data_IF_783700169966
#
_entry.id   IF_783700169966
#
_cell.length_a   1.000
_cell.length_b   1.000
_cell.length_c   1.000
_cell.angle_alpha   90.00
_cell.angle_beta   90.00
_cell.angle_gamma   90.00
#
_symmetry.space_group_name_H-M   'P 1'
#
loop_
_entity.id
_entity.type
_entity.pdbx_description
1 polymer ?
#
# COMPACT_ATOMS: atom_id res chain seq x y z
N UNK A 1 -15.39 -21.74 27.26
CA UNK A 1 -14.86 -22.46 25.58
C UNK A 1 -13.69 -21.35 26.32
N UNK A 2 -12.51 -22.46 26.36
CA UNK A 2 -11.11 -21.94 25.78
C UNK A 2 -10.78 -22.13 25.04
N UNK A 3 -10.62 -20.48 24.81
CA UNK A 3 -10.09 -20.55 23.33
C UNK A 3 -8.49 -21.15 23.16
N UNK A 4 -7.94 -21.85 22.07
CA UNK A 4 -7.06 -22.59 21.81
C UNK A 4 -5.81 -21.87 21.21
N UNK A 5 -5.04 -21.19 22.04
CA UNK A 5 -3.78 -20.45 21.18
C UNK A 5 -3.18 -20.34 19.75
N UNK A 6 -3.54 -19.51 19.08
CA UNK A 6 -3.25 -19.63 17.91
C UNK A 6 -1.86 -19.31 17.46
N UNK A 7 -1.35 -20.00 17.04
CA UNK A 7 0.15 -19.66 16.79
C UNK A 7 0.49 -18.67 15.58
N UNK A 8 1.39 -17.56 15.44
CA UNK A 8 1.81 -16.63 14.76
C UNK A 8 1.65 -17.09 13.27
N UNK A 9 2.28 -18.14 12.96
CA UNK A 9 2.10 -18.90 11.86
C UNK A 9 1.13 -19.38 11.24
N UNK A 10 0.45 -19.71 11.78
CA UNK A 10 -1.75 -19.95 11.69
C UNK A 10 -2.23 -18.69 11.47
N UNK A 11 -1.85 -18.22 12.25
CA UNK A 11 -2.82 -16.56 11.73
C UNK A 11 -2.25 -16.05 10.52
N UNK A 12 -1.06 -16.46 10.16
CA UNK A 12 -0.56 -15.64 8.94
C UNK A 12 -1.09 -16.27 8.14
N UNK A 13 -1.34 -17.32 7.99
CA UNK A 13 -1.80 -18.75 6.85
C UNK A 13 -3.20 -18.07 6.12
N UNK A 14 -4.12 -17.78 7.50
CA UNK A 14 -5.35 -17.51 7.60
C UNK A 14 -5.71 -16.26 7.20
N UNK A 15 -4.82 -15.11 7.27
CA UNK A 15 -5.07 -13.71 7.07
C UNK A 15 -4.04 -14.42 5.07
N UNK A 16 -3.57 -15.07 5.16
CA UNK A 16 -2.75 -14.79 3.31
C UNK A 16 -4.17 -15.73 2.42
N UNK A 17 -4.76 -16.43 3.22
CA UNK A 17 -5.58 -16.99 2.51
C UNK A 17 -6.58 -16.50 2.39
N UNK A 18 -7.31 -15.90 3.19
CA UNK A 18 -8.29 -14.77 2.90
C UNK A 18 -7.92 -13.45 1.93
N UNK A 19 -6.98 -13.01 2.17
CA UNK A 19 -6.54 -12.21 1.01
C UNK A 19 -6.28 -12.17 0.19
N UNK A 20 -5.61 -13.70 -0.78
CA UNK A 20 -5.85 -14.41 -1.80
C UNK A 20 -7.24 -14.80 -2.41
N UNK A 21 -7.91 -14.39 -1.49
CA UNK A 21 -9.92 -14.99 -2.00
C UNK A 21 -10.01 -16.43 -1.63
N UNK A 22 -9.26 -17.10 -1.37
CA UNK A 22 -9.09 -18.81 -0.92
C UNK A 22 -10.47 -18.88 0.23
N UNK A 23 -10.52 -17.98 0.59
CA UNK A 23 -11.77 -18.74 2.08
C UNK A 23 -12.43 -17.17 2.69
N UNK A 24 -13.41 -17.14 3.10
CA UNK A 24 -14.07 -15.96 3.77
C UNK A 24 -13.54 -15.90 4.74
N UNK A 25 -13.64 -14.26 5.91
CA UNK A 25 -13.34 -14.38 7.04
C UNK A 25 -14.77 -15.08 7.67
N UNK A 26 -15.84 -15.23 7.45
CA UNK A 26 -16.85 -16.03 7.69
C UNK A 26 -16.83 -17.65 7.86
N UNK A 27 -15.68 -18.12 6.89
CA UNK A 27 -15.53 -19.74 6.53
C UNK A 27 -14.27 -19.82 7.39
N UNK A 28 -13.44 -19.30 7.57
CA UNK A 28 -12.48 -19.49 8.26
C UNK A 28 -12.42 -18.70 9.62
N UNK A 29 -13.64 -17.84 10.12
CA UNK A 29 -14.36 -18.34 11.68
C UNK A 29 -14.47 -19.34 12.14
N UNK A 30 -15.29 -20.06 11.20
CA UNK A 30 -16.12 -21.69 11.30
C UNK A 30 -15.00 -22.38 11.66
N UNK A 31 -13.67 -22.78 10.53
CA UNK A 31 -13.13 -23.93 10.52
C UNK A 31 -11.98 -23.28 11.41
N UNK A 32 -11.35 -22.43 12.06
CA UNK A 32 -10.75 -22.49 12.71
C UNK A 32 -11.17 -22.35 14.80
N UNK A 33 -12.57 -22.24 14.44
CA UNK A 33 -13.17 -21.70 15.79
C UNK A 33 -12.78 -20.66 16.26
N UNK A 34 -13.23 -19.52 15.90
CA UNK A 34 -12.60 -18.17 16.22
C UNK A 34 -13.95 -16.93 15.70
N UNK A 35 -13.91 -15.74 16.11
CA UNK A 35 -14.78 -15.20 15.79
C UNK A 35 -14.65 -14.38 14.72
N UNK A 36 -15.95 -14.24 14.37
CA UNK A 36 -15.57 -13.34 12.91
C UNK A 36 -14.96 -11.69 13.37
N UNK A 37 -15.34 -11.64 14.30
CA UNK A 37 -14.97 -10.33 14.81
C UNK A 37 -13.00 -10.40 14.70
N UNK A 38 -12.35 -11.43 15.59
CA UNK A 38 -11.00 -11.64 15.54
C UNK A 38 -10.69 -11.40 14.68
N UNK A 39 -10.92 -12.39 13.28
CA UNK A 39 -10.43 -12.82 11.91
C UNK A 39 -10.32 -10.93 11.30
N UNK A 40 -11.27 -10.34 11.89
CA UNK A 40 -11.75 -8.69 11.05
C UNK A 40 -10.34 -8.25 11.80
N UNK A 41 -10.67 -8.23 13.09
CA UNK A 41 -9.79 -7.32 14.03
C UNK A 41 -7.75 -7.54 13.33
N UNK A 42 -7.76 -8.84 12.78
CA UNK A 42 -6.10 -9.13 12.15
C UNK A 42 -6.25 -8.53 10.79
N UNK A 43 -7.11 -8.34 10.22
CA UNK A 43 -7.41 -7.89 8.94
C UNK A 43 -7.42 -6.62 8.97
N UNK A 44 -7.78 -5.99 9.90
CA UNK A 44 -7.53 -4.63 9.88
C UNK A 44 -6.07 -3.92 10.84
N UNK A 45 -5.72 -4.83 11.26
CA UNK A 45 -4.10 -4.44 11.59
C UNK A 45 -3.80 -3.29 11.08
N UNK A 46 -2.82 -2.68 11.45
CA UNK A 46 -2.19 -1.55 10.74
C UNK A 46 -1.60 -2.12 9.42
N UNK A 47 -2.21 -1.75 7.98
CA UNK A 47 -1.84 -2.06 7.04
C UNK A 47 -0.12 -1.91 7.03
N UNK A 48 0.52 -2.41 6.83
CA UNK A 48 1.66 -2.34 6.75
C UNK A 48 1.92 -1.27 5.52
N UNK A 49 2.07 -0.05 6.11
CA UNK A 49 2.59 1.24 5.18
C UNK A 49 4.25 0.01 4.64
N UNK A 50 3.67 -0.58 3.89
CA UNK A 50 4.81 -1.21 2.87
C UNK A 50 5.25 -0.13 1.57
N UNK A 51 5.30 1.31 2.36
CA UNK A 51 5.92 2.36 2.04
C UNK A 51 6.97 2.55 3.17
N UNK A 52 8.42 1.80 2.11
CA UNK A 52 10.18 2.17 2.77
C UNK A 52 10.03 3.45 2.90
N UNK A 53 10.16 3.96 3.67
CA UNK A 53 10.96 5.32 3.59
C UNK A 53 11.26 6.26 3.59
N UNK A 54 12.46 5.34 2.84
CA UNK A 54 13.74 5.55 1.65
C UNK A 54 12.97 5.25 0.33
N UNK A 55 11.75 4.57 -0.31
CA UNK A 55 11.23 4.68 -1.49
C UNK A 55 10.15 6.07 -1.46
N UNK A 56 9.86 6.85 -0.70
CA UNK A 56 9.14 7.77 -0.87
C UNK A 56 9.82 8.99 -0.66
N UNK A 57 11.38 8.92 -0.36
CA UNK A 57 12.19 9.96 -0.41
C UNK A 57 12.64 9.90 -2.11
N UNK A 58 13.01 8.76 -2.45
CA UNK A 58 13.49 8.61 -3.47
C UNK A 58 12.41 9.08 -4.61
N UNK A 59 11.46 9.27 -4.42
CA UNK A 59 10.21 8.88 -5.09
C UNK A 59 10.13 10.31 -5.26
N UNK A 60 10.21 11.63 -4.22
CA UNK A 60 9.65 12.91 -4.06
C UNK A 60 10.98 13.56 -4.67
N UNK A 61 12.23 13.01 -4.73
CA UNK A 61 13.68 13.16 -5.05
C UNK A 61 13.58 13.19 -6.76
N UNK A 62 12.69 12.50 -7.44
CA UNK A 62 12.68 11.88 -8.60
C UNK A 62 11.93 12.96 -9.36
N UNK A 63 10.53 13.41 -8.57
CA UNK A 63 9.55 14.19 -8.89
C UNK A 63 9.86 15.47 -8.97
N UNK A 64 11.17 16.11 -8.01
CA UNK A 64 11.41 17.41 -7.83
C UNK A 64 12.11 17.41 -8.89
N UNK A 65 12.89 16.33 -9.41
CA UNK A 65 14.01 17.01 -10.60
C UNK A 65 13.12 16.95 -11.83
N UNK A 66 12.01 15.90 -11.77
CA UNK A 66 11.11 16.43 -13.39
C UNK A 66 10.62 17.69 -13.53
N UNK A 67 10.04 18.09 -12.32
CA UNK A 67 9.37 19.33 -12.32
C UNK A 67 10.27 20.54 -12.49
N UNK A 68 12.06 20.42 -12.15
CA UNK A 68 12.52 21.45 -12.55
C UNK A 68 13.16 21.01 -14.25
N UNK A 69 12.89 20.26 -14.81
CA UNK A 69 13.03 20.02 -15.81
C UNK A 69 11.79 20.86 -16.96
N UNK A 70 10.91 20.24 -16.22
CA UNK A 70 9.60 20.80 -17.65
C UNK A 70 10.02 21.86 -16.92
N UNK A 71 10.25 22.73 -15.87
CA UNK A 71 10.08 24.16 -15.96
C UNK A 71 11.15 25.17 -16.42
N UNK A 72 11.68 24.49 -17.04
CA UNK A 72 13.38 24.81 -17.50
C UNK A 72 12.77 24.74 -19.12
N UNK A 73 11.97 23.66 -19.63
CA UNK A 73 11.62 23.49 -21.08
C UNK A 73 10.35 24.46 -21.44
N UNK A 74 9.55 24.41 -20.75
CA UNK A 74 8.23 25.68 -20.83
C UNK A 74 8.84 26.82 -20.90
N UNK A 75 10.46 27.28 -19.76
CA UNK A 75 10.76 29.07 -20.47
C UNK A 75 11.40 28.95 -21.44
N UNK A 76 12.00 27.89 -21.87
CA UNK A 76 12.86 28.14 -23.06
C UNK A 76 11.59 27.68 -24.49
N UNK A 77 10.52 27.69 -24.41
CA UNK A 77 9.51 27.56 -25.26
C UNK A 77 8.82 29.08 -25.45
N UNK A 78 8.57 29.37 -24.58
CA UNK A 78 8.32 30.25 -24.03
C UNK A 78 9.24 31.55 -24.57
N UNK A 79 10.33 31.88 -24.74
CA UNK A 79 11.43 32.72 -24.96
C UNK A 79 11.13 32.07 -26.25
N UNK A 80 11.54 31.20 -27.08
CA UNK A 80 11.22 31.23 -28.41
C UNK A 80 10.35 31.52 -29.04
N UNK A 81 8.86 31.03 -28.46
CA UNK A 81 7.71 31.61 -28.80
C UNK A 81 7.94 33.65 -28.87
N UNK A 82 8.38 34.22 -28.12
CA UNK A 82 8.08 35.52 -27.71
C UNK A 82 9.54 36.44 -28.96
N UNK A 83 10.75 35.72 -29.36
CA UNK A 83 11.29 36.02 -30.79
C UNK A 83 11.08 35.79 -31.57
N UNK A 84 10.18 34.57 -31.92
CA UNK A 84 9.63 34.72 -33.24
C UNK A 84 8.13 35.62 -33.56
N UNK A 85 7.93 36.62 -32.42
CA UNK A 85 6.77 36.77 -32.54
C UNK A 85 7.20 38.85 -32.67
N UNK A 86 8.55 38.82 -31.90
CA UNK A 86 8.79 39.97 -32.39
C UNK A 86 9.43 40.35 -33.57
#
# INVERSE_FOLDING_TARGET
MASKPITPALKAQIISSIKKGSTSAAKAAATYNLTERTIREWLRGPAKKVTNPSDVLRLQRENQQLRAMLGKLLLERELGQREQRA
#
